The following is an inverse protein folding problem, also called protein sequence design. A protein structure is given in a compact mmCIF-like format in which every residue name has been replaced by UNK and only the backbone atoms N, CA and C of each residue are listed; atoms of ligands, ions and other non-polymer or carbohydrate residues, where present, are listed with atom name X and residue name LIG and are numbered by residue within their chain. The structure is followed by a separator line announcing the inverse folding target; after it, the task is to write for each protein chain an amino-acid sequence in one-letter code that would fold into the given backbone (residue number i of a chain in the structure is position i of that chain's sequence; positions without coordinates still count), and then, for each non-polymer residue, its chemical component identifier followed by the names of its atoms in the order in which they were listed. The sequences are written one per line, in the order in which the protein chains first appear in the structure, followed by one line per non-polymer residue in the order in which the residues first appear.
data_IF_963421950261
#
_entry.id   IF_963421950261
#
_cell.length_a   1.000
_cell.length_b   1.000
_cell.length_c   1.000
_cell.angle_alpha   90.00
_cell.angle_beta   90.00
_cell.angle_gamma   90.00
#
_symmetry.space_group_name_H-M   'P 1'
#
loop_
_entity.id
_entity.type
_entity.pdbx_description
1 polymer ?
#
# COMPACT_ATOMS: atom_id res chain seq x y z
N UNK A 1 -12.19 9.31 -4.09
CA UNK A 1 -11.69 9.60 -2.57
C UNK A 1 -10.67 10.52 -2.62
N UNK A 2 -9.98 11.65 -1.30
CA UNK A 2 -9.02 12.66 -2.22
C UNK A 2 -7.59 11.94 -2.03
N UNK A 3 -6.68 12.29 -3.08
CA UNK A 3 -5.57 12.12 -3.39
C UNK A 3 -5.01 12.86 -2.33
N UNK A 4 -5.07 12.85 -1.04
CA UNK A 4 -4.02 13.64 -0.05
C UNK A 4 -2.64 12.93 -0.38
N UNK A 5 -1.79 14.22 -1.25
CA UNK A 5 -0.35 13.84 -1.63
C UNK A 5 0.66 13.49 -0.67
N UNK A 6 0.63 12.43 0.34
CA UNK A 6 1.17 12.46 1.66
C UNK A 6 2.85 12.52 1.15
N UNK A 7 3.54 12.97 1.86
CA UNK A 7 5.42 12.55 1.60
C UNK A 7 5.46 10.94 1.16
N UNK A 8 6.37 10.78 0.10
CA UNK A 8 6.99 9.44 -0.01
C UNK A 8 8.09 9.31 1.40
N UNK A 9 7.95 8.02 1.74
CA UNK A 9 8.50 7.43 2.69
C UNK A 9 9.54 6.86 1.85
N UNK A 10 11.18 6.96 2.29
CA UNK A 10 12.14 5.81 1.61
C UNK A 10 12.09 4.52 1.24
N UNK A 11 11.05 4.00 1.88
CA UNK A 11 10.46 2.65 1.97
C UNK A 11 9.19 2.31 0.62
N UNK A 12 8.96 3.84 0.02
CA UNK A 12 7.70 3.62 -0.87
C UNK A 12 8.69 3.21 -2.10
N UNK A 13 7.31 2.33 -2.88
CA UNK A 13 8.25 1.68 -4.16
C UNK A 13 7.93 2.93 -5.17
N UNK A 14 9.10 3.01 -5.53
CA UNK A 14 9.32 3.78 -7.04
C UNK A 14 8.59 3.31 -8.55
N UNK A 15 8.35 4.08 -9.00
CA UNK A 15 7.52 3.68 -10.44
C UNK A 15 8.33 2.50 -11.17
N UNK A 16 9.59 2.68 -11.35
CA UNK A 16 9.93 1.31 -11.71
C UNK A 16 10.34 -0.06 -10.85
N UNK A 17 10.00 -0.31 -9.60
CA UNK A 17 10.19 -1.24 -9.09
C UNK A 17 8.17 -1.48 -8.83
N UNK A 18 7.40 -1.05 -8.96
CA UNK A 18 5.99 -0.56 -9.07
C UNK A 18 5.62 -1.40 -10.54
N UNK A 19 5.99 -0.93 -11.63
CA UNK A 19 6.38 -1.76 -12.56
C UNK A 19 6.53 -3.26 -12.74
N UNK A 20 7.34 -3.39 -12.25
CA UNK A 20 7.85 -5.21 -11.35
C UNK A 20 7.43 -5.66 -11.03
N UNK A 21 6.38 -5.14 -9.55
CA UNK A 21 5.51 -5.78 -9.01
C UNK A 21 4.23 -5.91 -9.30
N UNK A 22 3.61 -4.78 -10.16
CA UNK A 22 2.24 -4.33 -10.53
C UNK A 22 1.61 -6.06 -11.38
N UNK A 23 2.32 -6.33 -12.47
CA UNK A 23 1.65 -7.59 -13.20
C UNK A 23 1.82 -9.04 -12.53
N UNK A 24 2.44 -8.92 -11.28
CA UNK A 24 2.39 -9.90 -9.92
C UNK A 24 1.21 -10.19 -9.66
N UNK A 25 0.92 -9.09 -9.28
CA UNK A 25 -0.73 -9.07 -7.99
C UNK A 25 -2.05 -9.19 -9.20
N UNK A 26 -2.34 -10.64 -8.43
CA UNK A 26 -3.71 -10.79 -9.64
C UNK A 26 -4.56 -9.46 -8.85
N UNK A 27 -4.95 -9.28 -10.53
CA UNK A 27 -6.29 -8.48 -10.35
C UNK A 27 -7.52 -9.30 -9.37
N UNK A 28 -8.10 -8.37 -8.72
CA UNK A 28 -9.40 -8.74 -8.18
C UNK A 28 -10.36 -10.10 -9.02
N UNK A 29 -10.41 -10.89 -8.33
CA UNK A 29 -11.79 -12.39 -8.58
C UNK A 29 -12.60 -11.55 -8.87
N UNK A 30 -13.15 -11.61 -9.88
CA UNK A 30 -14.56 -11.38 -10.52
C UNK A 30 -15.75 -11.80 -9.42
N UNK A 31 -16.53 -11.41 -8.64
CA UNK A 31 -17.50 -12.13 -7.63
C UNK A 31 -17.03 -11.82 -6.51
N UNK A 32 -15.78 -10.97 -6.13
CA UNK A 32 -15.24 -11.17 -5.05
C UNK A 32 -15.33 -9.15 -4.54
N UNK A 33 -15.19 -9.32 -3.64
CA UNK A 33 -15.25 -7.81 -2.66
C UNK A 33 -14.87 -6.46 -3.44
N UNK A 34 -15.04 -5.83 -3.84
CA UNK A 34 -14.31 -4.90 -5.10
C UNK A 34 -13.20 -4.53 -4.79
N UNK A 35 -11.46 -4.43 -4.71
CA UNK A 35 -11.15 -3.61 -4.12
C UNK A 35 -11.17 -2.09 -4.51
N UNK A 36 -11.75 -1.29 -3.49
CA UNK A 36 -11.72 0.08 -3.61
C UNK A 36 -10.43 0.58 -3.16
N UNK A 37 -9.60 -0.08 -2.70
CA UNK A 37 -8.08 0.40 -2.44
C UNK A 37 -7.06 0.58 -3.71
N UNK A 38 -5.95 1.60 -3.51
CA UNK A 38 -4.57 1.46 -4.30
C UNK A 38 -3.79 0.52 -3.40
N UNK A 39 -3.28 -0.59 -4.46
CA UNK A 39 -2.70 -1.89 -3.76
C UNK A 39 -1.24 -1.08 -4.09
N UNK A 40 -1.06 -0.41 -4.55
CA UNK A 40 0.34 0.77 -4.14
C UNK A 40 0.44 1.16 -3.04
N UNK A 41 -0.27 1.89 -2.79
CA UNK A 41 -0.13 2.37 -0.71
C UNK A 41 -0.52 1.40 0.12
N UNK A 42 -0.84 0.20 -0.16
CA UNK A 42 -0.99 -0.64 0.95
C UNK A 42 0.50 -1.78 0.82
N UNK A 43 1.02 -1.67 -0.69
CA UNK A 43 2.43 -2.28 -0.73
C UNK A 43 3.33 -1.42 0.25
N UNK A 44 3.27 -0.13 -0.42
CA UNK A 44 4.06 1.05 0.32
C UNK A 44 4.07 1.27 2.13
N UNK A 45 2.77 0.30 2.48
CA UNK A 45 2.36 0.68 4.04
C UNK A 45 3.07 -0.81 4.58
N UNK A 46 3.22 -1.86 3.63
CA UNK A 46 3.69 -3.30 4.51
C UNK A 46 5.05 -3.07 4.20
N UNK A 47 5.90 -2.51 3.19
CA UNK A 47 7.13 -1.77 3.37
C UNK A 47 7.64 -0.93 3.98
N UNK A 48 6.68 -0.18 4.63
CA UNK A 48 7.41 0.52 5.82
C UNK A 48 7.48 -0.27 7.45
N UNK A 49 6.55 -0.69 7.41
CA UNK A 49 6.19 -2.23 8.41
C UNK A 49 6.97 -2.55 8.69
N UNK A 50 7.11 -3.66 7.61
CA UNK A 50 8.41 -4.17 7.70
C UNK A 50 9.45 -3.88 7.79
N UNK A 51 10.64 -2.67 7.12
CA UNK A 51 11.26 -2.38 7.49
C UNK A 51 11.68 -1.42 8.69
N UNK A 52 10.87 -0.81 9.55
CA UNK A 52 10.86 0.18 10.68
C UNK A 52 10.54 -1.08 11.66
N UNK A 53 10.04 -1.91 11.56
CA UNK A 53 9.77 -3.01 13.00
C UNK A 53 8.91 -2.42 13.48
N UNK A 54 7.98 -1.63 12.98
CA UNK A 54 6.58 -0.97 13.45
C UNK A 54 5.47 -2.03 14.06
N UNK A 55 4.75 -1.88 15.22
CA UNK A 55 2.80 -2.64 15.36
C UNK A 55 2.51 -2.37 14.37
N UNK A 56 1.46 -3.05 13.60
CA UNK A 56 0.62 -3.03 12.54
C UNK A 56 -0.28 -2.02 13.07
N UNK A 57 -0.61 -1.97 14.37
CA UNK A 57 -2.01 -0.93 14.91
C UNK A 57 -0.84 0.65 15.31
N UNK A 58 0.17 0.80 15.26
CA UNK A 58 1.09 1.47 15.52
C UNK A 58 1.31 1.97 14.00
N UNK A 59 0.91 1.76 12.56
CA UNK A 59 1.28 2.86 11.40
C UNK A 59 0.77 4.15 11.13
N UNK A 60 1.35 4.82 10.33
CA UNK A 60 1.88 6.21 10.11
C UNK A 60 -0.34 5.99 9.49
N UNK A 61 -0.72 7.83 10.02
CA UNK A 61 -1.88 8.07 9.94
C UNK A 61 -2.28 8.63 8.24
N UNK A 62 -0.98 9.03 7.55
CA UNK A 62 -0.87 9.19 6.00
C UNK A 62 -0.72 8.15 5.02
N UNK A 63 -0.80 6.79 6.00
CA UNK A 63 -1.26 5.42 5.19
C UNK A 63 -2.48 5.22 5.18
N UNK A 64 -2.76 4.13 4.38
CA UNK A 64 -4.48 3.49 4.63
C UNK A 64 -4.94 2.73 5.89
N UNK A 65 -5.92 3.16 6.28
CA UNK A 65 -6.36 2.47 7.53
C UNK A 65 -5.61 1.50 7.86
N UNK A 66 -4.88 1.29 9.05
CA UNK A 66 -4.22 -0.46 9.65
C UNK A 66 -5.25 -1.43 9.09
N UNK A 67 -6.53 -1.10 9.38
CA UNK A 67 -7.90 -2.26 8.71
C UNK A 67 -7.77 -2.90 7.55
N UNK A 68 -7.42 -2.03 6.86
CA UNK A 68 -7.13 -2.23 4.86
C UNK A 68 -6.03 -2.58 4.04
N UNK A 69 -4.67 -2.27 5.25
CA UNK A 69 -3.38 -2.67 4.55
C UNK A 69 -3.60 -4.31 4.90
#
# INVERSE_FOLDING_TARGET
MKNMTRLSYDTDLTDDQWKILEPLILLAKIGGRNRSLDIREVLNGIFYLVTNGIKWRAMPHDFLKWQSV
#
